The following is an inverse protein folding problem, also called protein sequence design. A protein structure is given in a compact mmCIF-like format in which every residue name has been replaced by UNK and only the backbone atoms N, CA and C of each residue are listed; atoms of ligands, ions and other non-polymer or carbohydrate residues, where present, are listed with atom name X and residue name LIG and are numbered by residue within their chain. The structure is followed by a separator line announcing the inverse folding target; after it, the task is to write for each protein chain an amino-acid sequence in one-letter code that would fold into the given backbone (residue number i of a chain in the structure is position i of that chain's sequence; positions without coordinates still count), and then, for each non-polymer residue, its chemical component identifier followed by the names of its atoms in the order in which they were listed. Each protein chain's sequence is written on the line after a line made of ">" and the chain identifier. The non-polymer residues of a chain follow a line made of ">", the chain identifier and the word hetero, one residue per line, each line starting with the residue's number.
data_IF_480521065327
#
_entry.id   IF_480521065327
#
_cell.length_a   1.000
_cell.length_b   1.000
_cell.length_c   1.000
_cell.angle_alpha   90.00
_cell.angle_beta   90.00
_cell.angle_gamma   90.00
#
_symmetry.space_group_name_H-M   'P 1'
#
loop_
_entity.id
_entity.type
_entity.pdbx_description
1 polymer ?
#
# COMPACT_ATOMS: atom_id res chain seq x y z
N UNK A 1 44.69 -24.48 26.73
CA UNK A 1 44.23 -23.44 26.79
C UNK A 1 43.97 -22.67 25.57
N UNK A 2 42.74 -22.43 24.42
CA UNK A 2 42.69 -21.41 23.63
C UNK A 2 40.67 -21.75 23.77
N UNK A 3 40.51 -20.51 24.20
CA UNK A 3 39.32 -20.10 24.47
C UNK A 3 38.61 -19.74 23.05
N UNK A 4 37.71 -20.39 22.25
CA UNK A 4 36.64 -19.81 21.43
C UNK A 4 35.96 -19.17 21.83
N UNK A 5 35.87 -17.76 21.50
CA UNK A 5 34.75 -16.48 21.54
C UNK A 5 34.06 -16.82 20.96
N UNK A 6 32.38 -16.43 22.24
CA UNK A 6 31.27 -16.61 22.02
C UNK A 6 30.50 -15.66 20.42
N UNK A 7 30.63 -16.07 19.70
CA UNK A 7 29.99 -15.32 18.16
C UNK A 7 28.43 -15.43 18.76
N UNK A 8 28.16 -14.24 19.73
CA UNK A 8 26.57 -14.00 19.92
C UNK A 8 26.20 -13.35 18.62
N UNK A 9 25.78 -14.41 17.61
CA UNK A 9 24.98 -14.14 16.74
C UNK A 9 23.42 -13.80 16.77
N UNK A 10 23.40 -12.45 17.69
CA UNK A 10 22.10 -11.89 18.00
C UNK A 10 20.99 -12.02 16.77
N UNK A 11 20.64 -13.10 15.99
CA UNK A 11 20.02 -12.85 15.07
C UNK A 11 18.51 -12.59 15.54
N UNK A 12 18.65 -10.72 15.07
CA UNK A 12 17.77 -9.69 15.64
C UNK A 12 16.41 -10.28 14.89
N UNK A 13 15.45 -11.16 15.20
CA UNK A 13 14.24 -11.40 14.62
C UNK A 13 13.69 -10.09 14.63
N UNK A 14 13.29 -10.17 12.98
CA UNK A 14 12.72 -9.44 12.40
C UNK A 14 11.11 -9.40 12.59
N UNK A 15 10.76 -9.30 13.86
CA UNK A 15 9.57 -9.13 14.43
C UNK A 15 8.36 -8.36 13.23
N UNK A 16 7.71 -9.07 12.85
CA UNK A 16 7.39 -8.33 11.93
C UNK A 16 6.28 -7.26 12.55
N UNK A 17 6.52 -5.88 11.97
CA UNK A 17 5.62 -4.59 12.53
C UNK A 17 3.90 -5.51 12.16
N UNK A 18 3.03 -5.77 13.09
CA UNK A 18 2.02 -5.93 12.91
C UNK A 18 1.36 -5.00 12.39
N UNK A 19 1.29 -4.33 10.89
CA UNK A 19 0.37 -3.53 10.53
C UNK A 19 -1.13 -3.63 10.84
N UNK A 20 -1.49 -3.12 11.32
CA UNK A 20 -3.05 -3.38 11.75
C UNK A 20 -3.70 -3.44 10.72
N UNK A 21 -4.77 -3.97 10.36
CA UNK A 21 -5.74 -4.18 9.44
C UNK A 21 -6.85 -3.03 10.27
N UNK A 22 -7.07 -2.05 9.23
CA UNK A 22 -7.81 -0.80 9.89
C UNK A 22 -9.48 -1.27 9.27
N UNK A 23 -10.29 -0.95 10.11
CA UNK A 23 -11.63 -1.04 9.51
C UNK A 23 -11.63 0.33 8.82
N UNK A 24 -12.58 0.28 7.89
CA UNK A 24 -13.18 1.40 7.37
C UNK A 24 -13.82 2.19 8.02
N UNK A 25 -13.36 3.40 8.64
CA UNK A 25 -14.01 4.10 9.64
C UNK A 25 -14.49 6.04 9.08
N UNK A 26 -16.08 6.35 9.29
CA UNK A 26 -16.44 7.11 8.76
C UNK A 26 -15.83 8.11 10.07
N UNK A 27 -15.20 9.40 8.80
CA UNK A 27 -14.33 10.34 9.46
C UNK A 27 -15.51 12.04 9.42
N UNK A 28 -15.94 12.18 10.71
CA UNK A 28 -17.17 12.77 10.08
C UNK A 28 -16.80 14.69 10.49
N UNK A 29 -15.58 15.09 10.79
CA UNK A 29 -15.31 16.42 10.89
C UNK A 29 -13.61 16.60 10.77
N UNK A 30 -13.66 17.89 10.64
CA UNK A 30 -11.94 18.17 9.78
C UNK A 30 -10.78 17.91 10.89
N UNK A 31 -11.53 17.98 12.04
CA UNK A 31 -10.94 17.58 13.41
C UNK A 31 -10.34 15.89 13.36
N UNK A 32 -11.58 15.30 13.32
CA UNK A 32 -11.26 13.99 13.09
C UNK A 32 -9.92 13.31 12.13
N UNK A 33 -10.22 14.04 11.24
CA UNK A 33 -9.62 13.94 9.61
C UNK A 33 -8.01 13.88 10.07
N UNK A 34 -7.60 15.25 10.48
CA UNK A 34 -6.50 16.14 11.10
C UNK A 34 -5.62 14.92 11.95
N UNK A 35 -6.35 14.61 13.15
CA UNK A 35 -6.22 13.54 14.18
C UNK A 35 -5.88 12.09 13.43
N UNK A 36 -6.60 12.22 12.41
CA UNK A 36 -6.46 10.36 12.11
C UNK A 36 -4.88 10.60 11.13
N UNK A 37 -4.82 11.41 10.38
CA UNK A 37 -4.05 12.04 9.42
C UNK A 37 -2.48 11.83 9.95
N UNK A 38 -2.44 12.79 11.09
CA UNK A 38 -1.23 12.83 12.59
C UNK A 38 -0.84 11.02 13.06
N UNK A 39 -2.00 10.58 13.28
CA UNK A 39 -1.79 9.32 13.72
C UNK A 39 -0.91 8.27 12.82
N UNK A 40 -1.64 8.06 11.96
CA UNK A 40 -1.17 7.25 10.60
C UNK A 40 0.19 7.63 10.21
N UNK A 41 0.29 9.20 9.84
CA UNK A 41 1.71 9.40 9.95
C UNK A 41 2.62 8.90 11.36
N UNK A 42 2.64 9.31 12.29
CA UNK A 42 3.29 8.78 13.38
C UNK A 42 4.02 7.36 13.29
N UNK A 43 2.78 6.45 13.27
CA UNK A 43 2.84 5.06 13.67
C UNK A 43 3.34 4.73 11.82
N UNK A 44 3.12 5.33 10.67
CA UNK A 44 4.10 5.06 9.47
C UNK A 44 5.61 5.43 9.83
N UNK A 45 5.88 6.28 10.08
CA UNK A 45 7.32 6.68 10.74
C UNK A 45 7.92 5.97 11.65
N UNK A 46 7.86 5.66 12.60
CA UNK A 46 7.70 4.62 13.23
C UNK A 46 8.07 3.07 13.08
N UNK A 47 7.27 3.28 11.91
CA UNK A 47 7.52 1.50 11.33
C UNK A 47 8.12 1.50 10.53
N UNK A 48 8.52 2.27 10.32
CA UNK A 48 9.49 2.93 8.81
C UNK A 48 11.41 2.62 9.45
N UNK A 49 11.45 3.88 10.15
CA UNK A 49 12.63 4.08 11.10
C UNK A 49 13.27 4.72 10.47
N UNK A 50 14.79 4.35 10.69
CA UNK A 50 15.79 5.31 9.46
C UNK A 50 16.17 4.48 8.27
N UNK A 51 15.20 3.56 7.72
CA UNK A 51 15.88 2.86 6.45
C UNK A 51 15.09 3.36 5.39
N UNK A 52 15.90 3.68 4.36
CA UNK A 52 15.16 4.23 3.22
C UNK A 52 14.12 2.92 2.42
N UNK A 53 12.75 3.50 2.46
CA UNK A 53 12.17 2.62 1.77
C UNK A 53 12.07 2.82 0.64
N UNK A 54 11.71 1.51 -0.55
CA UNK A 54 11.06 1.62 -1.62
C UNK A 54 10.32 0.73 -1.70
N UNK A 55 9.08 1.60 -2.31
CA UNK A 55 7.62 0.76 -2.69
C UNK A 55 6.66 0.94 -1.29
N UNK A 56 6.69 1.89 -0.37
CA UNK A 56 6.11 1.75 1.10
C UNK A 56 4.56 2.28 0.21
N UNK A 57 3.20 2.19 0.85
CA UNK A 57 2.39 2.19 0.32
C UNK A 57 1.05 1.64 1.14
N UNK A 58 -0.29 1.45 0.42
CA UNK A 58 -1.55 1.09 1.28
C UNK A 58 -1.58 -0.26 0.44
N UNK A 59 -2.23 -1.25 0.96
CA UNK A 59 -2.69 -2.44 0.53
C UNK A 59 -4.04 -2.10 0.44
N UNK A 60 -4.86 -2.70 0.01
CA UNK A 60 -5.83 -3.11 -0.04
C UNK A 60 -6.99 -4.49 -0.26
N UNK A 61 -7.36 -4.92 1.11
CA UNK A 61 -8.33 -6.27 0.83
C UNK A 61 -9.39 -6.03 0.15
N UNK A 62 -9.93 -7.03 -1.19
CA UNK A 62 -11.30 -6.68 -1.61
C UNK A 62 -12.37 -7.50 -0.72
N UNK A 63 -13.22 -7.55 -0.97
CA UNK A 63 -14.48 -8.12 -0.33
C UNK A 63 -15.05 -9.78 -1.14
N UNK A 64 -14.22 -9.65 -2.30
CA UNK A 64 -14.35 -10.92 -3.04
C UNK A 64 -13.26 -11.80 -3.29
N UNK A 65 -12.27 -11.41 -2.78
CA UNK A 65 -10.73 -12.12 -3.16
C UNK A 65 -9.96 -11.01 -3.55
N UNK A 66 -8.47 -11.39 -3.54
CA UNK A 66 -7.67 -10.48 -3.80
C UNK A 66 -7.21 -9.07 -3.18
N UNK A 67 -5.94 -8.28 -3.48
CA UNK A 67 -5.13 -7.31 -3.06
C UNK A 67 -4.92 -6.41 -4.14
N UNK A 68 -5.38 -5.34 -3.63
CA UNK A 68 -4.40 -4.12 -4.50
C UNK A 68 -3.68 -3.30 -3.80
N UNK A 69 -2.52 -3.59 -4.01
CA UNK A 69 -1.00 -2.37 -3.86
C UNK A 69 -1.15 -0.68 -4.68
N UNK A 70 -1.36 0.23 -3.68
CA UNK A 70 -0.53 0.85 -3.98
C UNK A 70 -0.01 2.38 -3.54
N UNK A 71 0.35 2.55 -4.48
CA UNK A 71 1.97 3.60 -3.76
C UNK A 71 1.61 4.95 -5.13
N UNK A 72 2.56 6.19 -4.79
CA UNK A 72 2.24 7.41 -5.33
C UNK A 72 3.71 7.39 -5.14
N UNK A 73 4.41 7.92 -6.54
CA UNK A 73 5.98 8.07 -7.37
C UNK A 73 5.66 9.57 -6.25
N UNK A 74 7.24 10.36 -6.87
CA UNK A 74 7.62 11.32 -6.54
C UNK A 74 7.04 12.56 -7.23
N UNK A 75 6.35 12.20 -9.09
CA UNK A 75 5.65 12.83 -9.55
C UNK A 75 4.27 13.14 -9.30
N UNK A 76 3.84 12.11 -8.07
CA UNK A 76 2.10 11.98 -7.94
C UNK A 76 1.44 11.28 -8.53
N UNK A 77 2.36 10.41 -9.74
CA UNK A 77 1.37 9.28 -10.26
C UNK A 77 1.18 7.71 -9.62
N UNK A 78 -0.08 7.12 -9.60
CA UNK A 78 0.09 6.18 -8.80
C UNK A 78 0.40 4.91 -9.74
N UNK A 79 1.02 4.14 -8.75
CA UNK A 79 1.35 2.31 -9.48
C UNK A 79 0.22 1.62 -8.38
N UNK A 80 -0.38 0.57 -8.86
CA UNK A 80 -1.14 -0.03 -8.57
C UNK A 80 -1.36 -1.42 -8.91
N UNK A 81 -0.55 -1.97 -7.88
CA UNK A 81 -0.33 -3.69 -8.65
C UNK A 81 -1.67 -4.60 -7.97
N UNK A 82 -1.87 -5.64 -8.80
CA UNK A 82 -3.13 -6.73 -8.45
C UNK A 82 -2.72 -7.76 -8.03
N UNK A 83 -3.03 -8.42 -7.23
CA UNK A 83 -2.69 -9.82 -7.22
C UNK A 83 -3.43 -10.40 -8.35
N UNK A 84 -3.33 -11.76 -8.36
CA UNK A 84 -4.16 -12.88 -10.00
C UNK A 84 -5.49 -13.08 -9.39
N UNK A 85 -5.57 -12.82 -7.86
CA UNK A 85 -7.09 -13.06 -7.57
C UNK A 85 -7.70 -11.54 -7.48
N UNK A 86 -7.00 -10.66 -7.77
CA UNK A 86 -7.34 -9.23 -8.11
C UNK A 86 -8.03 -9.01 -9.18
N UNK A 87 -7.93 -9.76 -10.10
CA UNK A 87 -7.75 -9.34 -11.34
C UNK A 87 -9.16 -9.12 -12.48
N UNK A 88 -9.96 -9.49 -11.41
CA UNK A 88 -11.70 -9.15 -11.59
C UNK A 88 -11.81 -8.02 -11.58
N UNK A 89 -11.48 -7.08 -10.53
CA UNK A 89 -11.60 -5.38 -10.79
C UNK A 89 -11.08 -5.18 -11.90
N UNK A 90 -10.48 -5.49 -12.51
CA UNK A 90 -9.97 -4.68 -13.56
C UNK A 90 -11.07 -3.61 -14.74
N UNK A 91 -12.27 -4.14 -15.23
CA UNK A 91 -13.23 -3.80 -15.20
C UNK A 91 -13.65 -2.02 -14.80
N UNK A 92 -13.70 -2.25 -13.66
CA UNK A 92 -14.01 -1.08 -12.69
C UNK A 92 -12.76 -0.21 -12.62
N UNK A 93 -11.22 -0.78 -12.61
CA UNK A 93 -10.02 0.19 -12.67
C UNK A 93 -10.41 1.23 -14.13
N UNK A 94 -10.84 0.09 -15.13
CA UNK A 94 -10.85 0.93 -16.51
C UNK A 94 -11.68 1.84 -16.56
N UNK A 95 -12.97 2.27 -15.82
CA UNK A 95 -14.02 2.51 -16.03
C UNK A 95 -14.26 3.91 -15.06
N UNK A 96 -13.30 3.88 -13.86
CA UNK A 96 -13.47 4.65 -12.95
C UNK A 96 -11.72 5.42 -13.31
N UNK A 97 -10.57 5.29 -13.72
CA UNK A 97 -9.19 5.80 -14.45
C UNK A 97 -9.37 6.08 -15.91
N UNK A 98 -10.69 5.47 -16.92
CA UNK A 98 -10.45 5.68 -18.16
C UNK A 98 -9.18 5.06 -18.52
N UNK A 99 -7.98 4.47 -18.39
CA UNK A 99 -6.82 3.61 -18.64
C UNK A 99 -7.13 2.25 -18.83
N UNK A 100 -6.24 2.11 -20.29
CA UNK A 100 -6.11 0.80 -20.54
C UNK A 100 -5.35 -0.13 -19.45
N UNK A 101 -5.50 -1.49 -19.56
CA UNK A 101 -4.77 -2.40 -18.93
C UNK A 101 -3.47 -2.38 -19.48
N UNK A 102 -2.72 -2.56 -18.22
CA UNK A 102 -1.06 -2.77 -18.66
C UNK A 102 -0.81 -4.08 -19.32
N UNK A 103 0.43 -3.73 -19.75
CA UNK A 103 0.80 -5.19 -20.20
C UNK A 103 1.49 -6.32 -19.29
N UNK A 104 1.59 -5.50 -18.47
CA UNK A 104 2.22 -6.48 -17.11
C UNK A 104 1.16 -6.56 -15.70
N UNK A 105 1.57 -6.40 -14.39
CA UNK A 105 0.67 -6.40 -13.19
C UNK A 105 0.30 -5.21 -13.02
N UNK A 106 1.04 -4.07 -13.10
CA UNK A 106 0.94 -2.89 -12.45
C UNK A 106 0.53 -1.61 -13.49
N UNK A 107 -0.84 -1.40 -12.80
CA UNK A 107 -1.27 -0.25 -13.78
C UNK A 107 -0.29 0.85 -12.93
N UNK A 108 0.12 1.85 -14.41
CA UNK A 108 0.69 3.63 -14.08
C UNK A 108 -0.61 4.23 -14.57
N UNK A 109 -0.90 4.84 -13.47
CA UNK A 109 -2.55 6.40 -13.20
C UNK A 109 -1.64 7.37 -13.09
N UNK A 110 -2.11 8.53 -14.14
CA UNK A 110 -2.21 9.45 -13.74
C UNK A 110 -2.34 10.30 -11.93
N UNK A 111 -1.71 10.79 -11.65
CA UNK A 111 -2.13 11.30 -10.32
C UNK A 111 -3.44 11.89 -9.82
N UNK A 112 -3.67 12.20 -10.84
CA UNK A 112 -5.55 13.47 -11.09
C UNK A 112 -6.43 12.13 -10.61
N UNK A 113 -6.33 11.27 -11.31
CA UNK A 113 -7.67 9.71 -11.51
C UNK A 113 -7.44 9.07 -9.52
N UNK A 114 -6.55 9.62 -8.76
CA UNK A 114 -6.55 8.67 -7.74
C UNK A 114 -7.69 8.66 -6.43
N UNK A 115 -8.53 9.69 -6.88
CA UNK A 115 -9.70 10.27 -6.06
C UNK A 115 -10.80 9.27 -6.50
N UNK A 116 -10.74 9.43 -7.76
CA UNK A 116 -12.07 8.72 -8.86
C UNK A 116 -11.34 6.81 -8.33
N UNK A 117 -10.70 6.57 -8.30
CA UNK A 117 -10.14 5.06 -8.00
C UNK A 117 -10.72 5.38 -6.93
N UNK A 118 -10.32 5.58 -5.80
CA UNK A 118 -10.86 5.40 -4.46
C UNK A 118 -12.49 5.63 -4.19
N UNK A 119 -13.32 6.31 -4.43
CA UNK A 119 -14.33 6.09 -4.46
C UNK A 119 -14.99 5.46 -5.51
N UNK A 120 -14.26 5.10 -7.02
CA UNK A 120 -14.59 3.46 -7.48
C UNK A 120 -14.96 2.57 -6.92
N UNK A 121 -13.43 2.02 -5.50
CA UNK A 121 -13.34 1.26 -4.69
C UNK A 121 -13.87 0.77 -3.67
N UNK A 122 -14.55 2.01 -3.00
CA UNK A 122 -15.09 2.12 -2.13
C UNK A 122 -16.01 0.90 -1.30
N UNK A 123 -16.81 0.29 -2.59
CA UNK A 123 -17.43 -0.39 -2.31
C UNK A 123 -17.38 -2.11 -1.97
N UNK A 124 -15.73 -2.16 -3.04
CA UNK A 124 -15.46 -3.50 -2.70
C UNK A 124 -13.97 -3.62 -1.93
N UNK A 125 -13.68 -2.35 -0.90
CA UNK A 125 -12.70 -2.86 -0.18
C UNK A 125 -13.34 -3.29 1.27
N UNK A 126 -12.89 -4.12 1.54
CA UNK A 126 -13.10 -5.05 2.97
C UNK A 126 -12.15 -4.23 3.61
N UNK A 127 -11.30 -4.02 4.17
CA UNK A 127 -9.71 -3.52 4.45
C UNK A 127 -9.00 -3.04 4.04
N UNK A 128 -7.66 -2.43 4.78
CA UNK A 128 -6.45 -1.88 4.46
C UNK A 128 -5.59 -1.73 5.28
N UNK A 129 -3.90 -1.85 4.85
CA UNK A 129 -3.13 -1.70 5.89
C UNK A 129 -2.04 -0.96 5.07
N UNK A 130 -0.81 -0.74 5.90
CA UNK A 130 0.12 -0.27 5.28
C UNK A 130 0.73 -1.25 4.77
N UNK A 131 2.12 -0.50 3.85
CA UNK A 131 2.97 -1.64 3.35
C UNK A 131 4.01 -0.76 3.36
N UNK A 132 4.90 -0.55 4.23
CA UNK A 132 6.48 -0.43 4.65
C UNK A 132 7.47 -0.91 3.12
N UNK A 133 7.57 -2.29 2.40
CA UNK A 133 8.01 -2.59 0.85
C UNK A 133 7.14 -3.04 0.00
N UNK A 134 7.15 -2.92 -1.10
CA UNK A 134 6.40 -4.21 -2.31
C UNK A 134 7.15 -3.42 -3.54
N UNK A 135 7.44 -4.92 -4.13
CA UNK A 135 7.88 -4.74 -5.47
C UNK A 135 7.14 -4.04 -6.59
N UNK A 136 7.08 -3.09 -6.96
CA UNK A 136 5.95 -2.43 -8.11
C UNK A 136 6.99 -2.77 -9.60
N UNK A 137 6.66 -4.38 -10.00
CA UNK A 137 7.11 -3.80 -11.13
C UNK A 137 6.91 -4.01 -12.57
N UNK A 138 7.86 -2.97 -12.90
CA UNK A 138 7.90 -2.55 -14.59
C UNK A 138 6.26 -1.13 -14.43
N UNK A 139 5.99 -0.60 -13.71
CA UNK A 139 4.85 0.56 -13.96
C UNK A 139 5.43 1.80 -15.29
N UNK A 140 5.19 1.68 -16.30
CA UNK A 140 5.52 3.17 -17.01
C UNK A 140 4.27 3.43 -16.81
N UNK A 141 4.13 5.01 -16.37
CA UNK A 141 3.24 5.81 -16.43
C UNK A 141 3.19 6.19 -17.99
N UNK A 142 1.82 6.05 -18.74
CA UNK A 142 1.41 6.29 -19.91
C UNK A 142 1.40 8.18 -20.45
#
# INVERSE_FOLDING_TARGET
>A
MTQNLMMNDSAQSDTPVSLQEHPWISLETALDVEAWMDLQHRELQQALGDKPTTGQGICLTLLHGGELYLHTNSDGDVLLDLTEDAQWVAPVLMAVTRSSPPKGQVWGLPGHVLIQLILGLNTLVASSRLVLRHQYKGARVA
#
